data_IF_229938388131
#
_entry.id   IF_229938388131
#
_cell.length_a   1.000
_cell.length_b   1.000
_cell.length_c   1.000
_cell.angle_alpha   90.00
_cell.angle_beta   90.00
_cell.angle_gamma   90.00
#
_symmetry.space_group_name_H-M   'P 1'
#
loop_
_entity.id
_entity.type
_entity.pdbx_description
1 polymer ?
#
# COMPACT_ATOMS: atom_id res chain seq x y z
N UNK A 1 24.03 -51.78 58.92
CA UNK A 1 24.17 -52.12 57.71
C UNK A 1 23.21 -51.14 56.58
N UNK A 2 23.33 -49.73 56.79
CA UNK A 2 22.48 -48.54 56.37
C UNK A 2 23.35 -47.73 55.96
N UNK A 3 24.13 -47.66 54.57
CA UNK A 3 24.97 -46.52 53.70
C UNK A 3 24.39 -46.68 52.27
N UNK A 4 23.82 -47.75 51.96
CA UNK A 4 24.05 -47.89 50.24
C UNK A 4 22.41 -47.16 49.87
N UNK A 5 21.57 -46.90 50.36
CA UNK A 5 20.27 -46.21 49.94
C UNK A 5 19.92 -44.77 50.03
N UNK A 6 20.84 -43.81 50.36
CA UNK A 6 20.71 -42.28 49.82
C UNK A 6 21.36 -42.04 48.75
N UNK A 7 22.59 -42.15 48.06
CA UNK A 7 23.29 -41.93 46.91
C UNK A 7 22.42 -42.67 45.44
N UNK A 8 21.36 -43.23 45.66
CA UNK A 8 20.72 -43.86 44.64
C UNK A 8 19.44 -43.03 44.49
N UNK A 9 18.82 -42.57 45.46
CA UNK A 9 18.04 -41.62 45.69
C UNK A 9 18.10 -40.22 44.64
N UNK A 10 19.31 -39.34 45.30
CA UNK A 10 19.82 -38.26 45.40
C UNK A 10 19.92 -38.37 43.42
N UNK A 11 20.98 -39.22 42.93
CA UNK A 11 20.90 -39.81 40.88
C UNK A 11 19.73 -39.67 40.36
N UNK A 12 18.56 -40.29 40.96
CA UNK A 12 17.36 -40.58 40.72
C UNK A 12 16.27 -39.27 40.48
N UNK A 13 16.45 -38.54 41.78
CA UNK A 13 16.03 -37.08 41.94
C UNK A 13 16.82 -36.47 40.38
N UNK A 14 17.90 -35.96 40.55
CA UNK A 14 18.47 -35.49 39.28
C UNK A 14 18.93 -35.59 37.69
N UNK A 15 18.24 -37.18 38.28
CA UNK A 15 17.76 -37.78 36.05
C UNK A 15 16.02 -37.06 36.14
N UNK A 16 15.51 -37.32 36.60
CA UNK A 16 14.57 -36.57 36.96
C UNK A 16 13.78 -35.71 36.82
N UNK A 17 14.55 -34.49 37.22
CA UNK A 17 14.36 -32.97 37.42
C UNK A 17 15.36 -32.42 36.04
N UNK A 18 16.58 -33.08 35.77
CA UNK A 18 16.83 -32.90 34.23
C UNK A 18 15.87 -33.69 33.02
N UNK A 19 15.38 -34.66 33.09
CA UNK A 19 14.19 -34.98 32.37
C UNK A 19 13.13 -33.73 32.17
N UNK A 20 12.38 -33.54 33.54
CA UNK A 20 11.96 -32.49 33.30
C UNK A 20 11.92 -31.13 32.97
N UNK A 21 13.29 -30.71 33.32
CA UNK A 21 13.59 -29.92 32.29
C UNK A 21 14.18 -29.47 31.05
N UNK A 22 14.32 -31.14 30.73
CA UNK A 22 14.48 -30.76 29.21
C UNK A 22 13.05 -30.82 28.51
N UNK A 23 12.34 -31.56 29.33
CA UNK A 23 10.80 -31.94 28.60
C UNK A 23 10.23 -30.22 28.97
N UNK A 24 10.17 -29.19 29.46
CA UNK A 24 9.93 -27.84 29.87
C UNK A 24 10.43 -27.28 28.83
N UNK A 25 11.53 -27.13 28.35
CA UNK A 25 12.56 -26.46 27.76
C UNK A 25 12.44 -26.48 26.21
N UNK A 26 12.18 -27.91 26.19
CA UNK A 26 11.38 -28.55 24.79
C UNK A 26 9.91 -28.45 24.12
N UNK A 27 9.37 -28.43 25.43
CA UNK A 27 8.04 -27.36 25.31
C UNK A 27 7.78 -26.25 25.22
N UNK A 28 8.93 -25.25 25.94
CA UNK A 28 8.64 -23.74 25.84
C UNK A 28 9.43 -23.07 24.54
N UNK A 29 10.47 -24.00 23.84
CA UNK A 29 10.46 -23.60 22.50
C UNK A 29 9.41 -24.17 21.48
N UNK A 30 8.61 -24.78 21.60
CA UNK A 30 7.27 -25.14 20.75
C UNK A 30 6.05 -24.41 20.83
N UNK A 31 5.76 -23.61 21.86
CA UNK A 31 4.96 -22.73 22.14
C UNK A 31 4.80 -21.36 21.19
N UNK A 32 5.93 -21.06 20.61
CA UNK A 32 5.71 -19.58 19.93
C UNK A 32 5.35 -19.77 18.53
N UNK A 33 5.04 -21.11 17.95
CA UNK A 33 4.82 -21.58 16.39
C UNK A 33 4.01 -22.07 16.50
N UNK A 34 3.47 -22.66 17.75
CA UNK A 34 1.99 -23.37 17.67
C UNK A 34 0.74 -22.85 18.15
N UNK A 35 -0.78 -22.99 17.33
CA UNK A 35 -1.48 -22.45 17.47
C UNK A 35 -2.54 -23.76 17.64
N UNK A 36 -3.74 -23.55 18.89
CA UNK A 36 -4.51 -24.31 19.74
C UNK A 36 -5.91 -23.57 19.15
N UNK A 37 -6.71 -24.37 18.97
CA UNK A 37 -8.06 -24.21 18.31
C UNK A 37 -8.70 -25.55 19.34
N UNK A 38 -9.49 -24.91 20.36
CA UNK A 38 -10.12 -26.11 20.92
C UNK A 38 -11.86 -25.85 21.09
N UNK A 39 -12.54 -27.36 20.64
CA UNK A 39 -13.99 -26.86 20.33
C UNK A 39 -14.17 -28.17 21.25
N UNK A 40 -15.54 -28.24 21.86
CA UNK A 40 -16.58 -29.09 22.78
C UNK A 40 -16.64 -30.18 21.88
N UNK A 41 -16.79 -30.14 20.60
CA UNK A 41 -17.40 -30.98 19.72
C UNK A 41 -16.58 -32.56 19.69
N UNK A 42 -17.48 -33.75 19.58
CA UNK A 42 -16.29 -34.76 19.19
C UNK A 42 -15.40 -34.69 18.18
N UNK A 43 -13.98 -35.07 18.42
CA UNK A 43 -12.99 -35.43 16.95
C UNK A 43 -13.58 -35.90 16.08
N UNK A 44 -13.87 -35.91 14.50
CA UNK A 44 -14.21 -37.23 13.78
C UNK A 44 -12.93 -36.87 12.91
N UNK A 45 -11.88 -37.88 12.22
CA UNK A 45 -11.06 -37.86 11.81
C UNK A 45 -11.66 -37.61 10.08
N UNK A 46 -12.50 -36.79 9.81
CA UNK A 46 -12.89 -37.17 8.40
C UNK A 46 -12.39 -37.06 7.01
N UNK A 47 -12.67 -37.41 6.21
CA UNK A 47 -11.94 -37.34 4.79
C UNK A 47 -10.60 -35.50 4.64
N UNK A 48 -11.56 -34.83 5.16
CA UNK A 48 -10.42 -33.77 4.94
C UNK A 48 -9.23 -33.45 5.67
N UNK A 49 -10.01 -34.07 6.67
CA UNK A 49 -8.80 -33.78 8.02
C UNK A 49 -7.35 -34.71 7.72
N UNK A 50 -8.07 -35.85 6.78
CA UNK A 50 -6.72 -36.85 6.39
C UNK A 50 -6.05 -36.24 5.19
N UNK A 51 -6.68 -35.39 4.25
CA UNK A 51 -6.13 -34.55 3.25
C UNK A 51 -5.09 -33.64 3.63
N UNK A 52 -5.56 -32.93 4.67
CA UNK A 52 -4.69 -32.01 5.39
C UNK A 52 -3.59 -32.54 5.94
N UNK A 53 -3.71 -33.86 7.01
CA UNK A 53 -2.55 -34.55 7.25
C UNK A 53 -1.17 -35.19 6.34
N UNK A 54 -1.99 -35.31 4.71
CA UNK A 54 -1.34 -36.09 4.37
C UNK A 54 -0.48 -35.12 2.53
N UNK A 55 -1.32 -34.47 2.87
CA UNK A 55 -0.85 -33.11 1.37
C UNK A 55 -0.25 -31.73 2.27
N UNK A 56 0.56 -31.17 1.36
CA UNK A 56 0.92 -29.99 1.64
C UNK A 56 0.35 -29.09 0.71
N UNK A 57 -1.12 -28.45 1.27
CA UNK A 57 -1.58 -27.49 0.25
C UNK A 57 -0.88 -26.07 0.32
N UNK A 58 -0.32 -25.12 -0.56
CA UNK A 58 0.02 -23.96 -0.55
C UNK A 58 -0.62 -22.85 0.00
N UNK A 59 -0.82 -22.43 0.83
CA UNK A 59 -1.39 -20.94 1.55
C UNK A 59 -2.28 -21.97 2.54
N UNK A 60 -2.09 -23.06 2.85
CA UNK A 60 -2.85 -23.56 4.25
C UNK A 60 -1.84 -23.85 5.13
N UNK A 61 -2.09 -23.11 6.50
CA UNK A 61 -1.01 -23.68 7.57
C UNK A 61 -1.61 -25.26 7.61
N UNK A 62 0.01 -25.79 7.99
CA UNK A 62 0.00 -27.18 8.63
C UNK A 62 -0.86 -27.42 9.70
N UNK A 63 -2.24 -28.13 9.70
CA UNK A 63 -2.95 -29.08 10.85
C UNK A 63 -3.17 -30.05 11.43
N UNK A 64 -2.92 -30.58 12.53
CA UNK A 64 -3.49 -31.75 13.04
C UNK A 64 -4.66 -31.74 14.22
N UNK A 65 -5.51 -32.70 14.24
CA UNK A 65 -6.50 -32.49 14.82
C UNK A 65 -6.68 -33.78 16.03
N UNK A 66 -7.02 -33.87 16.97
CA UNK A 66 -6.85 -34.81 17.73
C UNK A 66 -8.06 -34.56 18.77
N UNK A 67 -8.61 -35.47 19.52
CA UNK A 67 -10.02 -35.76 20.39
C UNK A 67 -9.34 -36.25 21.67
N UNK A 68 -9.93 -35.43 22.71
CA UNK A 68 -9.38 -35.59 24.07
C UNK A 68 -11.06 -35.39 24.65
N UNK A 69 -11.08 -36.45 25.72
CA UNK A 69 -12.42 -36.13 26.86
C UNK A 69 -13.46 -36.05 26.25
N UNK A 70 -13.86 -36.15 25.17
CA UNK A 70 -14.89 -36.03 24.08
C UNK A 70 -14.99 -34.70 23.64
N UNK A 71 -13.98 -33.56 23.49
CA UNK A 71 -13.87 -32.59 22.96
C UNK A 71 -12.98 -32.47 21.71
N UNK A 72 -12.78 -31.49 21.39
CA UNK A 72 -11.64 -31.72 19.97
C UNK A 72 -10.37 -30.69 20.06
N UNK A 73 -9.16 -31.03 19.40
CA UNK A 73 -7.79 -30.48 19.97
C UNK A 73 -7.37 -29.97 18.23
N UNK A 74 -7.36 -28.81 17.74
CA UNK A 74 -7.03 -28.41 16.63
C UNK A 74 -5.30 -28.01 16.83
N UNK A 75 -4.13 -28.42 16.24
CA UNK A 75 -3.14 -27.58 16.61
C UNK A 75 -2.25 -27.31 15.25
N UNK A 76 -2.35 -25.68 14.77
CA UNK A 76 -1.49 -25.31 13.68
C UNK A 76 -0.53 -25.04 13.37
N UNK A 77 0.92 -25.37 12.68
CA UNK A 77 2.19 -24.87 12.74
C UNK A 77 2.17 -23.81 12.23
N UNK A 78 2.26 -22.45 12.82
CA UNK A 78 2.44 -21.10 12.32
C UNK A 78 3.92 -21.39 11.86
N UNK A 79 4.83 -21.91 12.26
CA UNK A 79 6.46 -21.66 11.72
C UNK A 79 7.06 -20.31 11.58
N UNK A 80 6.94 -19.70 12.51
CA UNK A 80 7.09 -18.52 13.09
C UNK A 80 6.60 -17.38 11.75
N UNK A 81 4.94 -17.45 11.22
CA UNK A 81 4.38 -16.42 10.64
C UNK A 81 3.86 -15.38 11.61
N UNK A 82 3.50 -14.41 11.06
CA UNK A 82 2.64 -13.35 12.22
C UNK A 82 1.23 -13.49 12.22
N UNK A 83 0.07 -13.65 12.63
CA UNK A 83 -1.64 -13.11 12.73
C UNK A 83 -1.42 -12.04 12.21
N UNK A 84 -2.05 -11.48 11.40
CA UNK A 84 -2.52 -10.46 10.83
C UNK A 84 -2.71 -9.25 11.82
N UNK A 85 -3.70 -9.61 13.16
CA UNK A 85 -3.41 -8.79 14.16
C UNK A 85 -2.56 -8.63 14.55
N UNK A 86 -1.60 -9.27 14.76
CA UNK A 86 -0.17 -8.73 15.64
C UNK A 86 0.71 -7.80 14.17
N UNK A 87 0.37 -8.42 12.79
CA UNK A 87 1.57 -7.65 11.67
C UNK A 87 0.83 -6.28 11.48
N UNK A 88 -0.59 -5.94 11.71
CA UNK A 88 -1.15 -4.70 11.61
C UNK A 88 -1.47 -3.81 12.77
N UNK A 89 -0.45 -4.67 13.89
CA UNK A 89 -0.93 -3.77 15.34
C UNK A 89 -0.97 -2.19 15.33
N UNK A 90 0.51 -2.27 14.75
CA UNK A 90 0.76 -0.55 14.82
C UNK A 90 1.55 0.09 13.26
N UNK A 91 0.62 -1.07 12.45
CA UNK A 91 1.06 -0.96 10.95
C UNK A 91 -0.34 -0.44 10.37
N UNK A 92 -0.43 0.47 9.09
CA UNK A 92 -1.49 0.71 8.59
C UNK A 92 -1.18 0.01 7.40
N UNK A 93 -2.32 -0.66 6.58
CA UNK A 93 -2.88 -1.91 5.54
C UNK A 93 -2.78 -0.20 4.42
N UNK A 94 -2.10 -0.90 3.35
CA UNK A 94 -1.96 -0.23 2.17
C UNK A 94 -3.25 -1.10 0.85
N UNK A 95 -3.40 -0.55 -0.71
CA UNK A 95 -4.45 -1.18 -1.11
C UNK A 95 -3.56 -2.15 -1.77
N UNK A 96 -1.84 -2.31 -2.16
CA UNK A 96 -0.93 -3.30 -2.59
C UNK A 96 -1.36 -4.84 -1.55
N UNK A 97 -1.06 -4.48 -0.12
CA UNK A 97 -1.39 -5.41 0.65
C UNK A 97 -2.56 -5.98 0.99
N UNK A 98 -3.53 -5.21 0.67
CA UNK A 98 -5.23 -5.98 0.37
C UNK A 98 -5.31 -6.54 -0.87
N UNK A 99 -4.75 -6.51 -1.85
CA UNK A 99 -5.10 -7.09 -3.04
C UNK A 99 -4.19 -8.44 -3.52
N UNK A 100 -2.90 -8.16 -2.46
CA UNK A 100 -2.36 -9.34 -2.35
C UNK A 100 -2.89 -10.76 -1.30
N UNK A 101 -3.27 -10.38 -0.61
CA UNK A 101 -4.20 -10.90 0.09
C UNK A 101 -5.55 -11.89 0.01
N UNK A 102 -6.47 -10.93 -1.03
CA UNK A 102 -7.14 -10.99 -1.60
C UNK A 102 -6.90 -11.90 -2.53
N UNK A 103 -5.95 -11.89 -3.73
CA UNK A 103 -5.74 -12.77 -5.04
C UNK A 103 -5.00 -14.35 -4.10
N UNK A 104 -4.04 -14.03 -3.19
CA UNK A 104 -3.90 -15.78 -2.49
C UNK A 104 -4.83 -16.24 -2.13
N UNK A 105 -5.87 -15.67 -1.13
CA UNK A 105 -6.97 -16.17 -0.99
C UNK A 105 -8.15 -16.83 -1.66
N UNK A 106 -7.69 -16.27 -3.24
CA UNK A 106 -8.57 -16.60 -4.39
C UNK A 106 -7.85 -18.24 -4.65
N UNK A 107 -6.06 -18.13 -4.99
CA UNK A 107 -5.48 -18.91 -5.33
C UNK A 107 -5.94 -20.43 -4.52
N UNK A 108 -5.97 -20.18 -3.37
CA UNK A 108 -5.94 -21.11 -2.10
C UNK A 108 -7.44 -21.45 -2.49
N UNK A 109 -8.16 -21.06 -2.36
CA UNK A 109 -9.76 -21.60 -2.96
C UNK A 109 -9.89 -22.58 -4.08
N UNK A 110 -9.15 -22.18 -5.00
CA UNK A 110 -8.74 -22.61 -6.38
C UNK A 110 -7.93 -24.01 -5.83
N UNK A 111 -7.07 -23.65 -5.78
CA UNK A 111 -6.05 -25.34 -4.83
C UNK A 111 -6.68 -26.29 -3.63
N UNK A 112 -7.51 -25.82 -3.14
CA UNK A 112 -8.44 -26.69 -2.29
C UNK A 112 -9.60 -27.61 -3.36
N UNK A 113 -9.99 -26.98 -4.55
CA UNK A 113 -10.48 -28.27 -5.27
C UNK A 113 -10.22 -28.63 -5.43
N UNK A 114 -8.55 -29.04 -6.25
CA UNK A 114 -8.21 -30.31 -6.47
C UNK A 114 -7.75 -31.45 -5.12
N UNK A 115 -8.37 -30.96 -3.68
CA UNK A 115 -8.35 -31.89 -2.71
C UNK A 115 -9.89 -32.35 -2.22
N UNK A 116 -10.64 -31.70 -3.06
CA UNK A 116 -11.98 -31.57 -2.55
C UNK A 116 -11.67 -30.99 -1.32
N UNK A 117 -11.18 -30.42 -1.13
CA UNK A 117 -11.57 -29.58 0.25
C UNK A 117 -12.82 -28.47 0.36
N UNK A 118 -13.71 -28.43 1.51
CA UNK A 118 -14.84 -27.19 1.78
C UNK A 118 -14.06 -25.83 2.10
N UNK A 119 -14.47 -24.91 0.84
CA UNK A 119 -14.09 -23.42 1.42
C UNK A 119 -14.50 -23.02 2.45
N UNK A 120 -15.69 -23.18 3.49
CA UNK A 120 -16.28 -22.58 4.34
C UNK A 120 -15.82 -22.62 5.31
N UNK A 121 -14.50 -23.76 5.72
CA UNK A 121 -13.86 -24.08 6.74
C UNK A 121 -12.83 -23.20 6.29
N UNK A 122 -12.36 -22.38 5.73
CA UNK A 122 -11.30 -21.29 6.13
C UNK A 122 -11.81 -20.38 7.32
N UNK A 123 -10.75 -20.37 8.00
CA UNK A 123 -11.18 -18.85 8.97
C UNK A 123 -10.63 -17.86 8.35
N UNK A 124 -11.38 -16.71 8.14
CA UNK A 124 -10.99 -15.68 7.72
C UNK A 124 -10.92 -14.31 8.38
N UNK A 125 -10.39 -14.40 10.03
CA UNK A 125 -10.33 -13.60 10.64
C UNK A 125 -8.95 -13.32 11.02
N UNK A 126 -8.68 -11.82 11.42
CA UNK A 126 -7.20 -11.13 11.40
C UNK A 126 -6.75 -12.62 12.45
N UNK A 127 -6.98 -13.06 13.21
CA UNK A 127 -6.66 -13.81 14.58
C UNK A 127 -5.78 -15.07 13.53
N UNK A 128 -6.48 -15.83 12.55
CA UNK A 128 -6.31 -16.57 11.76
C UNK A 128 -5.74 -16.98 10.58
N UNK A 129 -5.56 -15.73 10.19
CA UNK A 129 -4.43 -15.71 8.45
C UNK A 129 -3.35 -14.87 9.44
N UNK A 130 -2.15 -15.45 9.04
CA UNK A 130 -1.06 -15.52 9.14
C UNK A 130 -0.08 -15.08 8.11
N UNK A 131 0.94 -14.03 7.99
CA UNK A 131 1.85 -13.01 7.38
C UNK A 131 3.11 -13.73 7.54
N UNK A 132 4.26 -14.17 6.80
CA UNK A 132 5.47 -14.59 6.62
C UNK A 132 5.79 -14.54 5.07
N UNK A 133 6.94 -13.39 5.04
CA UNK A 133 7.60 -13.80 3.75
C UNK A 133 6.85 -12.87 2.83
N UNK A 134 5.81 -11.99 2.87
CA UNK A 134 4.82 -11.33 1.79
C UNK A 134 3.65 -12.18 0.98
N UNK A 135 4.03 -13.75 2.22
CA UNK A 135 2.70 -14.50 2.16
C UNK A 135 2.09 -15.10 3.00
N UNK A 136 0.46 -15.04 2.76
CA UNK A 136 -0.77 -15.30 3.26
C UNK A 136 -0.90 -16.76 3.43
N UNK A 137 -1.00 -17.07 4.78
CA UNK A 137 -1.38 -18.63 5.32
C UNK A 137 -2.71 -18.47 5.97
N UNK A 138 -3.53 -19.71 5.31
CA UNK A 138 -5.06 -19.50 6.29
C UNK A 138 -5.11 -20.88 7.21
N UNK A 139 -5.76 -20.74 8.04
CA UNK A 139 -6.26 -21.75 9.24
C UNK A 139 -7.52 -22.96 8.39
N UNK A 140 -7.20 -23.96 8.42
CA UNK A 140 -8.46 -24.62 8.12
C UNK A 140 -9.04 -25.40 9.46
N UNK A 141 -10.22 -24.99 9.60
CA UNK A 141 -11.50 -25.45 10.79
C UNK A 141 -12.53 -25.88 10.48
N UNK A 142 -12.43 -27.39 10.37
CA UNK A 142 -13.85 -28.42 10.08
C UNK A 142 -15.10 -27.93 10.22
N UNK A 143 -15.21 -27.28 11.80
CA UNK A 143 -16.18 -26.70 12.93
C UNK A 143 -16.65 -25.61 12.49
N UNK A 144 -16.13 -25.01 11.26
CA UNK A 144 -16.35 -23.10 10.71
C UNK A 144 -18.20 -23.09 11.05
N UNK A 145 -19.21 -22.36 11.28
CA UNK A 145 -20.61 -22.46 11.12
C UNK A 145 -20.65 -21.22 10.03
N UNK A 146 -19.82 -20.29 9.71
CA UNK A 146 -19.99 -19.70 8.56
C UNK A 146 -19.69 -19.56 7.62
N UNK A 147 -20.41 -19.05 6.23
CA UNK A 147 -19.83 -19.50 5.08
C UNK A 147 -18.38 -18.29 4.75
N UNK A 148 -17.72 -18.80 3.87
CA UNK A 148 -16.41 -17.94 3.36
C UNK A 148 -16.77 -16.30 2.88
N UNK A 149 -18.16 -16.10 2.91
CA UNK A 149 -18.76 -14.96 2.17
C UNK A 149 -18.98 -13.85 3.29
N UNK A 150 -19.66 -14.47 4.26
CA UNK A 150 -19.31 -13.63 5.50
C UNK A 150 -18.17 -13.39 6.40
N UNK A 151 -17.81 -14.61 6.03
CA UNK A 151 -16.49 -14.55 7.21
C UNK A 151 -15.14 -13.25 6.02
N UNK A 152 -15.27 -13.05 5.24
CA UNK A 152 -14.29 -12.34 3.88
C UNK A 152 -15.19 -11.16 4.26
N UNK A 153 -16.51 -11.22 4.41
CA UNK A 153 -17.49 -9.76 4.86
C UNK A 153 -16.50 -9.02 5.92
N UNK A 154 -16.44 -9.95 7.19
CA UNK A 154 -15.94 -9.52 8.42
C UNK A 154 -14.50 -8.90 8.38
N UNK A 155 -13.94 -9.51 7.81
CA UNK A 155 -12.35 -9.33 7.10
C UNK A 155 -12.00 -7.49 6.47
N UNK A 156 -13.28 -7.85 5.60
CA UNK A 156 -12.94 -6.03 4.72
C UNK A 156 -13.23 -5.56 5.98
N UNK A 157 -14.58 -5.49 6.97
CA UNK A 157 -14.81 -4.38 8.03
C UNK A 157 -13.51 -3.83 8.83
N UNK A 158 -12.58 -5.11 9.10
CA UNK A 158 -11.22 -5.04 9.69
C UNK A 158 -10.15 -4.45 8.44
N UNK A 159 -10.19 -4.54 6.66
CA UNK A 159 -9.89 -3.78 6.71
C UNK A 159 -9.62 -2.35 6.33
N UNK A 160 -11.41 -1.57 6.40
CA UNK A 160 -11.79 -0.40 6.75
C UNK A 160 -11.07 0.22 7.84
N UNK A 161 -10.92 -0.16 8.88
CA UNK A 161 -10.58 0.25 10.59
C UNK A 161 -9.33 0.38 9.97
N UNK A 162 -8.10 -0.92 9.39
CA UNK A 162 -6.65 -0.30 9.34
C UNK A 162 -6.15 -0.05 8.32
N UNK A 163 -6.78 0.45 7.03
CA UNK A 163 -6.19 1.38 6.17
C UNK A 163 -5.95 2.44 6.50
N UNK A 164 -4.61 2.78 5.81
CA UNK A 164 -3.55 3.95 5.53
C UNK A 164 -4.72 5.22 5.51
N UNK A 165 -5.29 6.08 6.20
CA UNK A 165 -6.37 7.10 5.89
C UNK A 165 -5.10 8.36 5.05
N UNK A 166 -4.01 8.20 4.33
CA UNK A 166 -3.26 9.16 4.55
C UNK A 166 -3.44 8.71 2.76
N UNK A 167 -3.68 7.56 2.30
CA UNK A 167 -3.83 6.83 0.86
C UNK A 167 -5.14 6.88 0.45
N UNK A 168 -5.04 7.58 -0.60
CA UNK A 168 -6.63 7.58 -1.65
C UNK A 168 -7.34 5.92 -1.73
N UNK A 169 -6.16 6.08 -2.51
CA UNK A 169 -6.14 4.69 -3.50
C UNK A 169 -6.81 3.06 -1.93
N UNK A 170 -6.14 3.69 -1.14
CA UNK A 170 -6.30 2.07 -0.03
C UNK A 170 -7.86 2.65 0.28
N UNK A 171 -8.17 3.87 0.70
CA UNK A 171 -9.25 3.62 1.22
C UNK A 171 -9.97 3.48 0.28
N UNK A 172 -10.08 4.03 -1.07
CA UNK A 172 -11.11 3.70 -2.28
C UNK A 172 -11.62 2.06 -2.38
N UNK A 173 -10.16 1.54 -2.04
CA UNK A 173 -10.12 -0.46 -2.45
C UNK A 173 -11.14 -1.11 -1.23
N UNK A 174 -10.56 -0.50 0.35
CA UNK A 174 -11.09 -0.99 1.00
C UNK A 174 -12.79 -0.84 0.84
N UNK A 175 -12.97 0.63 0.88
CA UNK A 175 -14.67 1.10 0.81
C UNK A 175 -15.51 0.23 -0.11
N UNK A 176 -14.93 0.18 -1.61
CA UNK A 176 -15.34 -0.69 -2.18
C UNK A 176 -15.57 -2.25 -2.09
N UNK A 177 -14.46 -3.03 -1.54
CA UNK A 177 -14.66 -4.29 -1.41
C UNK A 177 -15.84 -4.45 0.04
N UNK A 178 -15.84 -3.40 0.72
CA UNK A 178 -16.63 -3.71 1.92
C UNK A 178 -18.33 -3.37 1.36
N UNK A 179 -18.15 -2.44 0.22
CA UNK A 179 -19.86 -1.78 -0.23
C UNK A 179 -20.50 -3.21 -1.71
N UNK A 180 -19.61 -3.65 -2.04
CA UNK A 180 -19.43 -5.03 -2.63
C UNK A 180 -19.85 -6.62 -2.26
N UNK A 181 -19.29 -6.69 -0.82
CA UNK A 181 -19.45 -7.78 -0.21
C UNK A 181 -20.43 -7.62 1.11
N UNK A 182 -21.52 -6.59 0.50
CA UNK A 182 -22.83 -6.29 1.62
C UNK A 182 -23.21 -7.25 0.46
N UNK A 183 -23.86 -7.02 -0.75
CA UNK A 183 -24.03 -8.04 -1.31
C UNK A 183 -24.97 -9.56 -1.30
N UNK A 184 -26.27 -10.09 -0.99
CA UNK A 184 -26.62 -11.23 -0.89
C UNK A 184 -25.28 -12.26 -1.42
N UNK A 185 -25.34 -11.97 -2.38
CA UNK A 185 -24.49 -12.94 -3.41
C UNK A 185 -22.94 -11.74 -3.73
N UNK A 186 -21.92 -12.22 -4.13
CA UNK A 186 -20.91 -11.70 -4.65
C UNK A 186 -19.90 -12.54 -5.28
N UNK A 187 -18.50 -12.12 -6.53
CA UNK A 187 -17.66 -12.25 -7.12
C UNK A 187 -16.81 -11.50 -6.60
N UNK A 188 -15.73 -11.83 -5.91
CA UNK A 188 -14.39 -11.26 -5.68
C UNK A 188 -13.68 -11.31 -6.87
N UNK A 189 -13.23 -12.14 -7.76
CA UNK A 189 -12.82 -11.95 -9.14
C UNK A 189 -13.12 -11.08 -10.00
N UNK A 190 -14.23 -10.63 -10.10
CA UNK A 190 -14.96 -9.58 -10.66
C UNK A 190 -15.21 -8.51 -10.01
N UNK A 191 -14.93 -8.16 -8.91
CA UNK A 191 -14.95 -7.05 -8.03
C UNK A 191 -13.32 -6.36 -8.35
N UNK A 192 -12.77 -7.39 -7.81
CA UNK A 192 -10.69 -7.24 -8.43
C UNK A 192 -10.74 -6.90 -9.50
N UNK A 193 -11.39 -7.36 -10.77
CA UNK A 193 -10.77 -7.28 -11.66
C UNK A 193 -11.28 -5.74 -12.34
N UNK A 194 -12.76 -5.21 -11.72
CA UNK A 194 -12.69 -4.07 -12.41
C UNK A 194 -12.01 -2.67 -11.43
N UNK A 195 -11.89 -2.89 -10.38
CA UNK A 195 -11.06 -2.13 -9.78
C UNK A 195 -9.52 -1.78 -10.22
N UNK A 196 -8.68 -2.98 -10.87
CA UNK A 196 -7.55 -3.48 -11.83
C UNK A 196 -7.49 -2.05 -12.84
N UNK A 197 -9.10 -2.32 -13.12
CA UNK A 197 -9.25 -1.78 -14.68
C UNK A 197 -9.58 -0.09 -14.54
N UNK A 198 -10.43 0.04 -13.71
CA UNK A 198 -10.68 1.66 -12.77
C UNK A 198 -8.97 2.51 -12.24
N UNK A 199 -8.10 1.61 -12.25
CA UNK A 199 -6.85 1.40 -11.90
C UNK A 199 -6.19 2.10 -13.45
N UNK A 200 -6.54 1.32 -14.15
CA UNK A 200 -5.66 1.12 -15.33
C UNK A 200 -6.40 2.99 -16.03
N UNK A 201 -7.86 2.82 -16.33
CA UNK A 201 -7.98 3.84 -16.72
C UNK A 201 -7.48 5.25 -16.13
N UNK A 202 -7.66 5.32 -15.00
CA UNK A 202 -6.80 6.79 -14.18
C UNK A 202 -5.71 6.96 -14.38
N UNK A 203 -4.61 5.72 -14.29
CA UNK A 203 -3.42 6.44 -14.86
C UNK A 203 -3.55 6.83 -16.19
N UNK A 204 -3.98 5.85 -17.08
CA UNK A 204 -4.09 6.42 -18.80
C UNK A 204 -4.21 7.84 -18.85
N UNK A 205 -5.42 8.39 -18.51
CA UNK A 205 -5.75 9.73 -18.35
C UNK A 205 -4.86 10.71 -17.59
N UNK A 206 -4.43 10.53 -16.50
CA UNK A 206 -3.52 10.91 -15.77
C UNK A 206 -2.03 11.40 -16.97
N UNK A 207 -2.03 10.34 -17.73
CA UNK A 207 -0.85 10.33 -18.53
C UNK A 207 -1.45 11.29 -20.21
N UNK A 208 -2.27 11.00 -20.42
CA UNK A 208 -2.79 11.46 -21.43
C UNK A 208 -2.78 13.21 -21.41
N UNK A 209 -3.32 13.58 -19.92
CA UNK A 209 -2.94 15.03 -19.67
C UNK A 209 -1.96 15.13 -19.34
N UNK A 210 -1.25 15.01 -19.07
CA UNK A 210 0.75 15.80 -18.80
C UNK A 210 0.87 15.57 -19.99
N UNK A 211 1.02 14.35 -20.79
CA UNK A 211 1.25 14.85 -22.31
C UNK A 211 0.75 16.21 -23.23
N UNK A 212 -0.91 16.27 -23.06
CA UNK A 212 -1.58 17.28 -23.41
C UNK A 212 -0.94 18.62 -22.80
N UNK A 213 -0.76 18.87 -21.57
CA UNK A 213 0.08 20.22 -20.53
C UNK A 213 1.52 20.16 -21.35
N UNK A 214 2.24 19.26 -21.45
CA UNK A 214 3.35 19.29 -22.31
C UNK A 214 3.37 19.92 -23.74
N UNK A 215 2.62 19.06 -24.41
CA UNK A 215 2.56 19.45 -25.89
C UNK A 215 1.90 21.34 -26.14
N UNK A 216 1.13 21.79 -24.76
CA UNK A 216 0.36 23.08 -25.05
C UNK A 216 1.73 23.97 -24.69
N UNK A 217 2.84 23.77 -23.59
CA UNK A 217 3.47 24.28 -22.96
C UNK A 217 4.63 23.85 -24.04
N UNK A 218 5.11 23.35 -24.92
CA UNK A 218 6.22 23.17 -25.75
C UNK A 218 5.55 23.90 -27.22
N UNK A 219 4.21 24.06 -27.66
CA UNK A 219 3.41 25.05 -28.33
C UNK A 219 3.91 26.46 -27.65
N UNK A 220 3.72 27.13 -26.77
CA UNK A 220 3.65 28.02 -26.28
C UNK A 220 5.03 28.72 -26.54
N UNK A 221 6.31 27.80 -25.91
CA UNK A 221 7.57 27.99 -25.88
C UNK A 221 8.03 28.31 -27.79
N UNK A 222 7.86 27.66 -28.57
CA UNK A 222 7.87 27.70 -30.15
C UNK A 222 7.02 29.03 -30.54
N UNK A 223 5.94 29.34 -29.67
CA UNK A 223 5.19 30.92 -30.51
C UNK A 223 5.92 32.08 -29.31
N UNK A 224 6.78 32.19 -29.02
CA UNK A 224 7.67 32.97 -27.78
C UNK A 224 8.81 33.28 -28.71
N UNK A 225 9.55 31.92 -29.06
CA UNK A 225 10.92 32.21 -30.00
C UNK A 225 10.36 32.77 -31.09
N UNK A 226 9.53 32.08 -32.52
CA UNK A 226 8.80 32.44 -33.41
C UNK A 226 8.65 34.31 -33.38
N UNK A 227 8.06 34.49 -31.98
CA UNK A 227 8.05 36.17 -32.07
C UNK A 227 9.04 36.91 -31.27
N UNK A 228 9.83 36.22 -30.70
CA UNK A 228 11.65 36.97 -30.51
C UNK A 228 11.98 36.92 -31.92
N UNK A 229 12.27 36.18 -32.78
CA UNK A 229 13.03 35.67 -34.09
C UNK A 229 12.62 37.04 -34.81
N UNK A 230 10.94 37.21 -34.76
CA UNK A 230 10.18 38.33 -35.73
C UNK A 230 10.53 39.70 -35.29
N UNK A 231 10.85 39.87 -33.73
CA UNK A 231 11.36 41.29 -33.62
C UNK A 231 12.82 41.39 -33.73
N UNK A 232 13.72 40.54 -33.76
CA UNK A 232 15.53 40.71 -33.86
C UNK A 232 15.04 40.79 -35.46
N UNK A 233 14.34 40.35 -36.26
CA UNK A 233 14.10 40.32 -38.15
C UNK A 233 13.87 42.42 -38.13
N UNK A 234 12.87 42.27 -37.09
CA UNK A 234 11.80 44.04 -37.78
C UNK A 234 13.21 44.87 -37.06
N UNK A 235 13.87 44.73 -36.10
CA UNK A 235 14.92 45.23 -35.55
C UNK A 235 16.20 45.86 -36.77
N UNK A 236 16.74 44.27 -36.84
CA UNK A 236 17.77 44.21 -38.54
C UNK A 236 17.09 45.28 -39.56
N UNK A 237 15.91 45.06 -39.67
CA UNK A 237 15.40 45.96 -40.38
C UNK A 237 15.43 47.54 -40.93
N UNK A 238 14.77 47.69 -39.50
CA UNK A 238 14.73 49.18 -39.00
C UNK A 238 15.97 49.79 -39.05
N UNK A 239 17.23 48.75 -38.54
CA UNK A 239 18.42 49.74 -37.61
C UNK A 239 19.14 49.21 -39.56
N UNK A 240 18.95 48.82 -40.60
CA UNK A 240 19.81 48.45 -42.09
C UNK A 240 18.72 50.03 -42.40
N UNK A 241 17.45 50.12 -42.79
CA UNK A 241 17.03 51.96 -42.88
C UNK A 241 17.68 52.74 -42.49
N UNK A 242 17.91 52.79 -41.24
CA UNK A 242 18.54 53.89 -40.83
C UNK A 242 19.66 54.12 -40.65
N UNK A 243 20.51 53.08 -41.17
CA UNK A 243 22.23 53.13 -42.08
C UNK A 243 21.75 53.63 -43.41
N UNK A 244 20.84 53.46 -44.31
CA UNK A 244 21.13 53.54 -45.62
C UNK A 244 20.27 55.02 -45.85
N UNK A 245 19.23 55.86 -44.49
CA UNK A 245 18.89 56.88 -44.40
C UNK A 245 20.29 57.72 -43.91
N UNK A 246 20.78 57.06 -43.63
CA UNK A 246 22.00 58.34 -42.57
C UNK A 246 23.42 58.14 -43.97
N UNK A 247 23.39 57.18 -44.70
CA UNK A 247 24.77 57.70 -46.20
C UNK A 247 23.87 58.32 -47.06
N UNK A 248 22.46 58.62 -47.40
CA UNK A 248 21.91 59.99 -48.28
C UNK A 248 22.20 61.25 -47.33
N UNK A 249 22.63 61.69 -46.38
CA UNK A 249 22.53 62.86 -45.74
C UNK A 249 24.30 63.72 -45.71
N UNK A 250 25.43 62.48 -46.09
CA UNK A 250 26.81 62.83 -45.81
C UNK A 250 27.23 63.27 -47.53
N UNK A 251 26.42 64.65 -47.94
CA UNK A 251 27.08 65.00 -49.12
C UNK A 251 26.60 66.42 -49.15
N UNK A 252 26.59 67.49 -48.22
CA UNK A 252 27.31 68.68 -48.41
C UNK A 252 27.18 69.47 -46.77
N UNK A 253 28.44 69.16 -46.14
CA UNK A 253 28.61 70.90 -45.63
C UNK A 253 29.61 71.09 -44.75
N UNK A 254 30.72 71.77 -45.36
CA UNK A 254 31.40 72.42 -44.82
C UNK A 254 31.77 73.23 -43.36
N UNK A 255 32.82 73.90 -42.92
CA UNK A 255 33.41 73.72 -41.81
C UNK A 255 33.48 74.32 -40.53
N UNK A 256 33.22 74.50 -39.62
CA UNK A 256 34.06 75.66 -38.51
C UNK A 256 32.93 76.75 -38.14
N UNK A 257 32.03 76.61 -37.08
CA UNK A 257 32.69 77.73 -35.79
C UNK A 257 32.17 77.78 -33.90
N UNK A 258 32.85 77.40 -33.17
CA UNK A 258 32.46 77.47 -31.96
C UNK A 258 31.86 78.52 -31.20
N UNK A 259 30.67 78.32 -30.47
CA UNK A 259 30.66 79.14 -28.94
C UNK A 259 30.02 78.49 -27.94
N UNK A 260 31.08 78.92 -26.85
CA UNK A 260 30.50 78.55 -25.44
C UNK A 260 29.55 79.10 -24.36
N UNK A 261 28.80 77.98 -23.97
CA UNK A 261 28.79 78.63 -22.07
C UNK A 261 27.66 77.42 -21.50
N UNK A 262 28.08 77.23 -20.55
CA UNK A 262 27.41 76.26 -19.07
C UNK A 262 26.01 76.67 -18.65
N UNK A 263 25.82 75.32 -18.24
CA UNK A 263 25.01 75.08 -17.11
C UNK A 263 23.82 75.59 -16.59
N UNK A 264 22.75 74.66 -16.23
CA UNK A 264 21.83 74.22 -15.57
C UNK A 264 20.62 74.64 -15.54
N UNK A 265 19.60 73.64 -15.67
CA UNK A 265 18.55 73.85 -14.85
C UNK A 265 17.46 71.99 -15.07
N UNK A 266 17.24 71.31 -13.87
CA UNK A 266 15.67 70.80 -14.10
C UNK A 266 15.69 69.45 -14.89
N UNK A 267 15.02 67.82 -14.64
CA UNK A 267 14.57 67.75 -13.15
C UNK A 267 14.57 66.77 -13.36
N UNK A 268 15.00 65.87 -12.70
CA UNK A 268 15.40 64.11 -12.66
C UNK A 268 14.30 64.13 -10.85
N UNK A 269 13.34 62.74 -11.08
CA UNK A 269 12.33 61.71 -10.40
C UNK A 269 11.16 62.72 -10.07
N UNK A 270 10.46 62.00 -10.33
CA UNK A 270 8.83 62.09 -9.97
C UNK A 270 8.34 60.72 -10.09
N UNK A 271 8.04 59.86 -9.33
CA UNK A 271 7.68 58.62 -9.08
C UNK A 271 7.33 58.31 -7.30
N UNK A 272 5.79 58.29 -7.63
CA UNK A 272 5.61 58.46 -5.68
C UNK A 272 4.97 59.47 -4.94
N UNK A 273 3.64 59.73 -5.44
CA UNK A 273 3.13 60.17 -4.10
C UNK A 273 1.59 60.25 -4.85
N UNK A 274 0.99 58.92 -4.04
CA UNK A 274 0.15 58.40 -2.99
C UNK A 274 -1.56 58.81 -3.22
N UNK A 275 -2.30 57.75 -3.02
CA UNK A 275 -3.35 57.62 -3.40
C UNK A 275 -4.22 58.39 -2.39
N UNK A 276 -5.48 59.72 -2.85
CA UNK A 276 -5.99 59.88 -2.17
C UNK A 276 -6.63 60.76 -1.04
N UNK A 277 -6.73 61.76 -1.22
CA UNK A 277 -7.57 62.63 0.07
C UNK A 277 -7.97 61.77 1.27
N UNK A 278 -7.35 62.41 2.57
CA UNK A 278 -8.17 62.75 3.57
C UNK A 278 -9.41 63.64 3.61
N UNK A 279 -10.22 63.29 3.67
CA UNK A 279 -10.73 64.12 5.05
C UNK A 279 -11.48 63.37 5.93
N UNK A 280 -11.29 64.04 6.99
CA UNK A 280 -11.69 64.52 8.98
C UNK A 280 -13.05 64.92 8.88
N UNK A 281 -13.82 64.74 8.55
CA UNK A 281 -14.43 65.74 9.92
C UNK A 281 -15.43 64.83 11.40
N UNK A 282 -15.51 65.86 12.24
CA UNK A 282 -15.39 65.57 13.75
C UNK A 282 -16.41 64.58 14.59
#
# INVERSE_FOLDING_TARGET
MEKIDFCKAEKVKGEENQMEEKKTNQQSRVAESEIIIDSVQPYRENYQMRMLKNNRIPGLLRVSGCGMEGASRYYYHTGHAQSLETYYKNKDIRAEEILKLTRQFLSVMEKMKDYMLEPNYLMLSEKYIFEKNENYFFCFFPENEKTWQVSYHELTEYFVRKVDYQDLESIQLACMLHKETLKETYDLESILQQYEEEAKNREEKSKEEKIREESKREKDRREMEENQNIEIQENSYYNKARENYAVMEEKRYGPIKKFAKRFKSGKWGEWEDLITEADDYE
#
